data_IF_310535441609
#
_entry.id   IF_310535441609
#
_cell.length_a   1.000
_cell.length_b   1.000
_cell.length_c   1.000
_cell.angle_alpha   90.00
_cell.angle_beta   90.00
_cell.angle_gamma   90.00
#
_symmetry.space_group_name_H-M   'P 1'
#
loop_
_entity.id
_entity.type
_entity.pdbx_description
1 polymer ?
2 non-polymer ?
3 non-polymer ?
4 non-polymer ?
5 non-polymer ?
6 non-polymer ?
7 water ?
#
# COMPACT_ATOMS: atom_id res chain seq x y z
N UNK A 1 36.25 -2.47 9.69
CA UNK A 1 35.11 -2.49 10.66
C UNK A 1 33.75 -2.54 9.98
N UNK A 2 32.69 -2.43 10.78
CA UNK A 2 31.33 -2.55 10.31
C UNK A 2 30.44 -1.48 10.94
N UNK A 3 29.48 -0.96 10.16
CA UNK A 3 28.53 0.05 10.65
C UNK A 3 27.68 -0.55 11.75
N UNK A 4 27.09 0.30 12.58
CA UNK A 4 26.34 -0.18 13.73
C UNK A 4 25.19 -1.12 13.31
N UNK A 5 25.02 -2.16 14.11
CA UNK A 5 23.98 -3.15 13.92
C UNK A 5 22.90 -2.86 14.94
N UNK A 6 21.83 -2.22 14.50
CA UNK A 6 20.75 -1.83 15.39
C UNK A 6 19.88 -3.01 15.85
N UNK A 7 19.77 -4.06 15.02
CA UNK A 7 19.17 -5.35 15.42
C UNK A 7 20.19 -6.26 16.10
N UNK A 8 19.85 -6.77 17.27
CA UNK A 8 20.70 -7.76 17.98
C UNK A 8 20.61 -9.16 17.38
N UNK A 9 19.49 -9.45 16.72
CA UNK A 9 19.29 -10.71 15.99
C UNK A 9 18.45 -10.41 14.75
N UNK A 10 18.66 -11.20 13.69
CA UNK A 10 17.90 -11.07 12.46
C UNK A 10 16.62 -11.91 12.53
N UNK A 11 15.74 -11.51 13.43
CA UNK A 11 14.49 -12.20 13.70
C UNK A 11 13.42 -11.17 14.04
N UNK A 12 12.15 -11.60 14.03
CA UNK A 12 11.04 -10.75 14.45
C UNK A 12 11.23 -10.28 15.89
N UNK A 13 11.79 -11.17 16.71
CA UNK A 13 12.07 -10.90 18.11
C UNK A 13 13.13 -9.79 18.23
N UNK A 14 14.15 -9.84 17.37
CA UNK A 14 15.15 -8.76 17.29
C UNK A 14 14.55 -7.42 16.85
N UNK A 15 13.66 -7.47 15.86
CA UNK A 15 12.97 -6.25 15.40
C UNK A 15 12.11 -5.66 16.52
N UNK A 16 11.40 -6.51 17.26
CA UNK A 16 10.54 -6.06 18.35
C UNK A 16 11.35 -5.37 19.48
N UNK A 17 12.48 -5.96 19.84
CA UNK A 17 13.37 -5.34 20.83
C UNK A 17 13.91 -3.99 20.32
N UNK A 18 14.26 -3.92 19.05
CA UNK A 18 14.66 -2.66 18.43
C UNK A 18 13.52 -1.63 18.48
N UNK A 19 12.31 -2.03 18.09
CA UNK A 19 11.14 -1.13 18.15
C UNK A 19 10.89 -0.56 19.54
N UNK A 20 11.16 -1.35 20.57
CA UNK A 20 11.03 -0.90 21.96
C UNK A 20 12.19 -0.07 22.50
N UNK A 21 13.32 -0.03 21.78
CA UNK A 21 14.47 0.80 22.17
C UNK A 21 14.19 2.28 21.88
N UNK A 22 15.02 3.15 22.47
CA UNK A 22 14.95 4.59 22.26
C UNK A 22 15.20 5.01 20.81
N UNK A 23 16.05 4.27 20.11
CA UNK A 23 16.45 4.65 18.75
C UNK A 23 15.30 4.61 17.74
N UNK A 24 14.35 3.70 17.93
CA UNK A 24 13.29 3.49 16.95
C UNK A 24 12.12 4.44 17.19
N UNK A 25 12.21 5.62 16.59
CA UNK A 25 11.23 6.71 16.74
C UNK A 25 10.31 6.89 15.53
N UNK A 26 10.84 6.69 14.33
CA UNK A 26 10.13 6.98 13.10
C UNK A 26 10.08 5.75 12.20
N UNK A 27 8.87 5.21 12.02
CA UNK A 27 8.64 4.00 11.25
C UNK A 27 7.95 4.37 9.93
N UNK A 28 8.48 3.85 8.82
CA UNK A 28 7.79 3.94 7.53
C UNK A 28 7.26 2.56 7.18
N UNK A 29 5.98 2.51 6.85
CA UNK A 29 5.36 1.30 6.33
C UNK A 29 5.31 1.41 4.82
N UNK A 30 5.75 0.37 4.13
CA UNK A 30 5.54 0.19 2.70
C UNK A 30 4.62 -1.01 2.52
N UNK A 31 3.42 -0.76 2.02
CA UNK A 31 2.39 -1.82 1.95
C UNK A 31 1.83 -2.01 0.54
N UNK A 32 1.47 -3.25 0.23
CA UNK A 32 0.92 -3.62 -1.07
C UNK A 32 -0.29 -4.50 -0.97
N UNK A 33 -0.61 -5.16 -2.09
CA UNK A 33 -1.84 -5.94 -2.24
C UNK A 33 -2.02 -7.03 -1.19
N UNK A 34 -0.90 -7.58 -0.71
CA UNK A 34 -0.90 -8.60 0.33
C UNK A 34 -1.51 -8.20 1.66
N UNK A 35 -1.65 -6.89 1.94
CA UNK A 35 -2.29 -6.47 3.18
C UNK A 35 -3.82 -6.40 3.07
N UNK A 36 -4.37 -6.51 1.86
CA UNK A 36 -5.82 -6.44 1.62
C UNK A 36 -6.45 -7.74 1.08
N UNK A 37 -5.64 -8.75 0.76
CA UNK A 37 -6.15 -10.05 0.31
C UNK A 37 -7.05 -10.73 1.35
N UNK A 38 -6.71 -10.62 2.63
CA UNK A 38 -7.54 -11.20 3.71
C UNK A 38 -8.86 -10.46 3.92
N UNK A 39 -8.93 -9.20 3.45
CA UNK A 39 -10.19 -8.45 3.37
C UNK A 39 -11.06 -8.79 2.14
N UNK A 40 -10.64 -9.76 1.32
CA UNK A 40 -11.39 -10.19 0.15
C UNK A 40 -11.16 -9.38 -1.11
N UNK A 41 -10.03 -8.66 -1.19
CA UNK A 41 -9.64 -7.88 -2.37
C UNK A 41 -8.45 -8.57 -3.02
N UNK A 42 -8.66 -9.26 -4.16
CA UNK A 42 -7.55 -9.89 -4.85
C UNK A 42 -6.52 -8.91 -5.43
N UNK A 43 -5.32 -9.41 -5.65
CA UNK A 43 -4.24 -8.64 -6.24
C UNK A 43 -4.47 -8.60 -7.76
N UNK A 44 -4.99 -7.48 -8.27
CA UNK A 44 -5.25 -7.34 -9.71
C UNK A 44 -3.98 -7.39 -10.56
N UNK A 45 -2.84 -6.97 -9.98
CA UNK A 45 -1.55 -7.02 -10.67
C UNK A 45 -0.90 -8.42 -10.68
N UNK A 46 -1.49 -9.38 -9.96
CA UNK A 46 -1.01 -10.77 -9.95
C UNK A 46 -1.51 -11.58 -11.16
N UNK A 47 -0.63 -12.40 -11.77
CA UNK A 47 -1.07 -13.40 -12.78
C UNK A 47 -2.09 -14.43 -12.27
N UNK A 48 -1.97 -14.83 -11.01
CA UNK A 48 -2.84 -15.85 -10.38
C UNK A 48 -4.34 -15.51 -10.37
N UNK A 49 -4.67 -14.23 -10.23
CA UNK A 49 -6.07 -13.79 -10.26
C UNK A 49 -6.69 -13.91 -11.66
N UNK A 50 -5.86 -13.78 -12.69
CA UNK A 50 -6.30 -14.00 -14.07
C UNK A 50 -7.13 -12.87 -14.61
N UNK A 51 -6.58 -11.65 -14.52
CA UNK A 51 -7.22 -10.45 -15.07
C UNK A 51 -7.24 -10.49 -16.61
N UNK A 52 -6.28 -11.18 -17.23
CA UNK A 52 -6.28 -11.41 -18.69
C UNK A 52 -7.59 -12.07 -19.15
N UNK A 53 -8.05 -13.10 -18.43
CA UNK A 53 -9.32 -13.78 -18.71
C UNK A 53 -10.53 -12.87 -18.46
N UNK A 54 -10.41 -12.02 -17.44
CA UNK A 54 -11.42 -11.02 -17.10
C UNK A 54 -11.74 -10.02 -18.22
N UNK A 55 -10.73 -9.65 -19.02
CA UNK A 55 -10.85 -8.55 -20.00
C UNK A 55 -11.39 -8.91 -21.38
N UNK A 56 -11.45 -10.19 -21.73
CA UNK A 56 -11.79 -10.62 -23.11
C UNK A 56 -13.14 -10.06 -23.60
N UNK A 57 -14.15 -10.06 -22.72
CA UNK A 57 -15.50 -9.55 -23.03
C UNK A 57 -15.55 -8.11 -23.57
N UNK A 58 -14.63 -7.26 -23.11
CA UNK A 58 -14.64 -5.83 -23.45
C UNK A 58 -14.08 -5.51 -24.86
N UNK A 59 -13.41 -6.48 -25.49
CA UNK A 59 -12.91 -6.35 -26.86
C UNK A 59 -11.96 -5.17 -27.03
N UNK A 60 -10.94 -5.15 -26.18
CA UNK A 60 -9.92 -4.09 -26.18
C UNK A 60 -8.97 -4.31 -27.36
N UNK A 61 -8.33 -3.22 -27.85
CA UNK A 61 -7.32 -3.41 -28.92
C UNK A 61 -6.14 -4.26 -28.46
N UNK A 62 -5.78 -4.14 -27.18
CA UNK A 62 -4.81 -5.02 -26.53
C UNK A 62 -5.13 -4.95 -25.03
N UNK A 63 -4.76 -6.00 -24.26
CA UNK A 63 -5.19 -6.07 -22.85
C UNK A 63 -4.61 -4.97 -21.93
N UNK A 64 -3.46 -4.41 -22.28
CA UNK A 64 -2.83 -3.35 -21.48
C UNK A 64 -3.58 -2.02 -21.58
N UNK A 65 -4.41 -1.87 -22.62
CA UNK A 65 -5.21 -0.66 -22.85
C UNK A 65 -6.12 -0.26 -21.68
N UNK A 66 -6.58 -1.24 -20.90
CA UNK A 66 -7.42 -0.99 -19.72
C UNK A 66 -6.72 -0.11 -18.66
N UNK A 67 -5.40 -0.16 -18.61
CA UNK A 67 -4.59 0.60 -17.65
C UNK A 67 -4.09 1.96 -18.18
N UNK A 68 -4.29 2.24 -19.46
CA UNK A 68 -3.70 3.42 -20.12
C UNK A 68 -4.68 4.58 -20.15
N UNK A 69 -4.20 5.76 -19.77
CA UNK A 69 -5.03 6.98 -19.74
C UNK A 69 -5.55 7.40 -21.12
N UNK A 70 -4.73 7.26 -22.17
CA UNK A 70 -5.17 7.65 -23.53
C UNK A 70 -6.38 6.81 -23.98
N UNK A 71 -6.33 5.51 -23.74
CA UNK A 71 -7.46 4.63 -24.07
C UNK A 71 -8.69 4.91 -23.21
N UNK A 72 -8.50 5.10 -21.91
CA UNK A 72 -9.59 5.45 -20.97
C UNK A 72 -10.36 6.69 -21.43
N UNK A 73 -9.62 7.74 -21.77
CA UNK A 73 -10.22 9.02 -22.14
C UNK A 73 -11.08 8.97 -23.41
N UNK A 74 -10.77 8.04 -24.31
CA UNK A 74 -11.55 7.82 -25.53
C UNK A 74 -12.62 6.74 -25.37
N UNK A 75 -12.31 5.67 -24.64
CA UNK A 75 -13.21 4.54 -24.44
C UNK A 75 -13.22 4.16 -22.95
N UNK A 76 -13.95 4.93 -22.12
CA UNK A 76 -13.97 4.67 -20.66
C UNK A 76 -14.84 3.49 -20.21
N UNK A 77 -15.67 2.94 -21.09
CA UNK A 77 -16.71 1.99 -20.69
C UNK A 77 -16.12 0.68 -20.16
N UNK A 78 -15.07 0.13 -20.81
CA UNK A 78 -14.42 -1.07 -20.25
C UNK A 78 -13.91 -0.89 -18.82
N UNK A 79 -13.21 0.22 -18.56
CA UNK A 79 -12.73 0.50 -17.21
C UNK A 79 -13.85 0.45 -16.17
N UNK A 80 -14.94 1.17 -16.44
CA UNK A 80 -16.04 1.28 -15.49
C UNK A 80 -16.83 -0.02 -15.33
N UNK A 81 -16.94 -0.80 -16.41
CA UNK A 81 -17.54 -2.13 -16.33
C UNK A 81 -16.66 -3.06 -15.48
N UNK A 82 -15.34 -2.99 -15.70
CA UNK A 82 -14.39 -3.76 -14.87
C UNK A 82 -14.44 -3.32 -13.41
N UNK A 83 -14.47 -2.01 -13.17
CA UNK A 83 -14.56 -1.45 -11.81
C UNK A 83 -15.80 -1.94 -11.07
N UNK A 84 -16.93 -2.06 -11.78
CA UNK A 84 -18.15 -2.64 -11.17
C UNK A 84 -17.89 -4.09 -10.76
N UNK A 85 -17.31 -4.85 -11.68
CA UNK A 85 -17.02 -6.27 -11.48
C UNK A 85 -16.04 -6.50 -10.31
N UNK A 86 -15.06 -5.62 -10.15
CA UNK A 86 -14.07 -5.72 -9.09
C UNK A 86 -14.39 -4.91 -7.82
N UNK A 87 -15.51 -4.19 -7.78
CA UNK A 87 -15.83 -3.36 -6.60
C UNK A 87 -15.95 -4.26 -5.37
N UNK A 88 -15.14 -4.00 -4.32
CA UNK A 88 -15.22 -4.85 -3.13
C UNK A 88 -16.61 -4.89 -2.49
N UNK A 89 -17.04 -6.09 -2.10
CA UNK A 89 -18.34 -6.29 -1.46
C UNK A 89 -18.43 -5.75 -0.04
N UNK A 90 -17.28 -5.60 0.63
CA UNK A 90 -17.22 -4.92 1.92
C UNK A 90 -15.87 -4.25 2.12
N UNK A 91 -15.82 -3.32 3.07
CA UNK A 91 -14.62 -2.55 3.36
C UNK A 91 -14.28 -2.62 4.85
N UNK A 92 -13.80 -3.78 5.26
CA UNK A 92 -13.32 -3.99 6.62
C UNK A 92 -11.80 -4.05 6.57
N UNK A 93 -11.12 -3.04 7.13
CA UNK A 93 -9.66 -3.13 7.13
C UNK A 93 -9.17 -4.35 7.92
N UNK A 94 -8.01 -4.85 7.53
CA UNK A 94 -7.40 -6.04 8.12
C UNK A 94 -6.66 -5.71 9.42
N UNK A 95 -6.27 -6.77 10.13
CA UNK A 95 -5.40 -6.67 11.31
C UNK A 95 -4.14 -5.85 10.99
N UNK A 96 -3.56 -6.09 9.81
CA UNK A 96 -2.39 -5.33 9.33
C UNK A 96 -2.68 -3.84 9.22
N UNK A 97 -3.83 -3.47 8.68
CA UNK A 97 -4.24 -2.05 8.61
C UNK A 97 -4.30 -1.44 10.02
N UNK A 98 -4.91 -2.17 10.95
CA UNK A 98 -5.07 -1.69 12.32
C UNK A 98 -3.78 -1.71 13.13
N UNK A 99 -2.82 -2.54 12.72
CA UNK A 99 -1.47 -2.45 13.27
C UNK A 99 -0.86 -1.08 12.95
N UNK A 100 -1.02 -0.63 11.70
CA UNK A 100 -0.55 0.71 11.31
C UNK A 100 -1.29 1.84 12.04
N UNK A 101 -2.58 1.64 12.30
CA UNK A 101 -3.35 2.56 13.14
C UNK A 101 -2.76 2.66 14.55
N UNK A 102 -2.35 1.54 15.15
CA UNK A 102 -1.64 1.58 16.44
C UNK A 102 -0.32 2.38 16.36
N UNK A 103 0.44 2.20 15.29
CA UNK A 103 1.69 2.96 15.08
C UNK A 103 1.41 4.47 15.02
N UNK A 104 0.34 4.85 14.31
CA UNK A 104 -0.11 6.24 14.27
C UNK A 104 -0.43 6.76 15.66
N UNK A 105 -1.27 6.04 16.39
CA UNK A 105 -1.75 6.48 17.71
C UNK A 105 -0.67 6.51 18.78
N UNK A 106 0.34 5.64 18.64
CA UNK A 106 1.53 5.68 19.49
C UNK A 106 2.60 6.67 19.03
N UNK A 107 2.35 7.41 17.96
CA UNK A 107 3.29 8.42 17.47
C UNK A 107 4.54 7.86 16.81
N UNK A 108 4.48 6.60 16.34
CA UNK A 108 5.62 5.95 15.70
C UNK A 108 5.57 6.02 14.17
N UNK A 109 4.39 6.21 13.58
CA UNK A 109 4.24 6.18 12.13
C UNK A 109 4.67 7.50 11.49
N UNK A 110 5.83 7.49 10.83
CA UNK A 110 6.25 8.62 9.99
C UNK A 110 5.39 8.72 8.74
N UNK A 111 5.23 7.59 8.04
CA UNK A 111 4.43 7.55 6.81
C UNK A 111 4.07 6.13 6.43
N UNK A 112 2.89 5.95 5.85
CA UNK A 112 2.52 4.71 5.15
C UNK A 112 2.50 4.99 3.65
N UNK A 113 3.42 4.36 2.92
CA UNK A 113 3.40 4.33 1.46
C UNK A 113 2.61 3.10 1.06
N UNK A 114 1.58 3.27 0.23
CA UNK A 114 0.73 2.15 -0.18
C UNK A 114 0.65 2.00 -1.70
N UNK A 115 0.69 0.76 -2.16
CA UNK A 115 0.40 0.41 -3.55
C UNK A 115 -1.10 0.23 -3.80
N UNK A 116 -1.91 0.23 -2.73
CA UNK A 116 -3.32 -0.10 -2.83
C UNK A 116 -4.20 1.10 -3.15
N UNK A 117 -5.28 0.83 -3.86
CA UNK A 117 -6.26 1.84 -4.28
C UNK A 117 -7.60 1.68 -3.56
N UNK A 118 -7.65 0.77 -2.59
CA UNK A 118 -8.91 0.33 -1.96
C UNK A 118 -9.44 1.22 -0.81
N UNK A 119 -8.66 2.23 -0.40
CA UNK A 119 -9.01 3.18 0.68
C UNK A 119 -9.00 2.60 2.11
N UNK A 120 -8.62 1.34 2.29
CA UNK A 120 -8.74 0.69 3.61
C UNK A 120 -7.86 1.32 4.69
N UNK A 121 -6.72 1.91 4.29
CA UNK A 121 -5.86 2.64 5.22
C UNK A 121 -6.62 3.82 5.85
N UNK A 122 -7.39 4.53 5.01
CA UNK A 122 -8.21 5.64 5.48
C UNK A 122 -9.36 5.19 6.36
N UNK A 123 -10.00 4.09 5.98
CA UNK A 123 -11.09 3.51 6.78
C UNK A 123 -10.54 3.06 8.14
N UNK A 124 -9.32 2.53 8.17
CA UNK A 124 -8.65 2.14 9.41
C UNK A 124 -8.23 3.32 10.31
N UNK A 125 -8.27 4.54 9.79
CA UNK A 125 -8.03 5.74 10.59
C UNK A 125 -6.73 6.48 10.29
N UNK A 126 -5.98 6.05 9.28
CA UNK A 126 -4.84 6.84 8.81
C UNK A 126 -5.39 8.04 8.05
N UNK A 127 -4.82 9.22 8.30
CA UNK A 127 -5.28 10.45 7.65
C UNK A 127 -4.41 10.77 6.45
N UNK A 128 -4.84 11.76 5.66
CA UNK A 128 -4.13 12.15 4.43
C UNK A 128 -2.63 12.37 4.63
N UNK A 129 -2.25 13.08 5.67
CA UNK A 129 -0.83 13.37 5.92
C UNK A 129 0.00 12.15 6.34
N UNK A 130 -0.67 11.11 6.82
CA UNK A 130 -0.01 9.82 7.11
C UNK A 130 0.29 9.00 5.87
N UNK A 131 -0.37 9.32 4.75
CA UNK A 131 -0.43 8.44 3.59
C UNK A 131 0.26 9.01 2.37
N UNK A 132 0.97 8.14 1.66
CA UNK A 132 1.40 8.40 0.28
C UNK A 132 0.86 7.27 -0.58
N UNK A 133 -0.12 7.59 -1.43
CA UNK A 133 -0.77 6.61 -2.29
C UNK A 133 0.01 6.53 -3.60
N UNK A 134 0.89 5.54 -3.70
CA UNK A 134 1.82 5.42 -4.83
C UNK A 134 1.16 5.13 -6.18
N UNK A 135 -0.04 4.55 -6.17
CA UNK A 135 -0.81 4.32 -7.38
C UNK A 135 -2.16 5.04 -7.34
N UNK A 136 -2.25 6.08 -6.50
CA UNK A 136 -3.47 6.84 -6.32
C UNK A 136 -4.51 6.06 -5.54
N UNK A 137 -5.75 6.53 -5.64
CA UNK A 137 -6.84 5.94 -4.87
C UNK A 137 -8.21 6.19 -5.49
N UNK A 138 -9.16 5.30 -5.19
CA UNK A 138 -10.58 5.51 -5.48
C UNK A 138 -11.27 6.50 -4.53
N UNK A 139 -10.60 6.91 -3.46
CA UNK A 139 -11.22 7.75 -2.42
C UNK A 139 -11.84 9.04 -2.95
N UNK A 140 -11.15 9.67 -3.90
CA UNK A 140 -11.65 10.84 -4.61
C UNK A 140 -11.51 10.60 -6.11
N UNK A 141 -12.33 11.34 -6.87
CA UNK A 141 -12.32 11.32 -8.33
C UNK A 141 -12.32 12.77 -8.80
N UNK A 142 -11.85 13.00 -10.03
CA UNK A 142 -11.86 14.34 -10.62
C UNK A 142 -12.31 14.32 -12.06
N UNK A 143 -13.10 15.34 -12.41
CA UNK A 143 -13.26 15.77 -13.78
C UNK A 143 -11.89 15.89 -14.47
N UNK A 144 -11.77 15.28 -15.65
CA UNK A 144 -10.50 15.27 -16.40
C UNK A 144 -10.19 16.57 -17.18
N UNK A 145 -11.14 17.51 -17.21
CA UNK A 145 -10.93 18.78 -17.91
C UNK A 145 -10.05 19.70 -17.07
N UNK A 146 -8.91 20.12 -17.63
CA UNK A 146 -7.92 20.94 -16.92
C UNK A 146 -8.50 22.26 -16.38
N UNK A 147 -9.42 22.86 -17.12
CA UNK A 147 -10.05 24.12 -16.73
C UNK A 147 -11.10 23.98 -15.60
N UNK A 148 -11.46 22.75 -15.22
CA UNK A 148 -12.54 22.49 -14.28
C UNK A 148 -12.05 21.74 -13.05
N UNK A 149 -11.67 20.47 -13.23
CA UNK A 149 -11.15 19.61 -12.17
C UNK A 149 -12.09 19.50 -10.95
N UNK A 150 -13.39 19.49 -11.20
CA UNK A 150 -14.38 19.31 -10.13
C UNK A 150 -14.10 17.97 -9.42
N UNK A 151 -14.00 18.01 -8.10
CA UNK A 151 -13.73 16.83 -7.27
C UNK A 151 -15.02 16.13 -6.84
N UNK A 152 -15.03 14.80 -6.91
CA UNK A 152 -16.21 14.01 -6.50
C UNK A 152 -15.81 12.96 -5.46
N UNK A 153 -16.65 12.77 -4.42
CA UNK A 153 -16.36 11.76 -3.40
C UNK A 153 -16.65 10.34 -3.87
N UNK A 154 -16.16 9.35 -3.14
CA UNK A 154 -16.35 7.96 -3.51
C UNK A 154 -17.83 7.53 -3.58
N UNK A 155 -18.65 8.07 -2.68
CA UNK A 155 -20.10 7.81 -2.70
C UNK A 155 -20.74 8.16 -4.05
N UNK A 156 -20.30 9.27 -4.64
CA UNK A 156 -20.77 9.71 -5.96
C UNK A 156 -20.30 8.76 -7.06
N UNK A 157 -19.01 8.44 -7.05
CA UNK A 157 -18.42 7.52 -8.03
C UNK A 157 -19.02 6.10 -7.92
N UNK A 158 -19.24 5.63 -6.70
CA UNK A 158 -19.85 4.31 -6.47
C UNK A 158 -21.21 4.19 -7.15
N UNK A 159 -22.08 5.18 -6.96
CA UNK A 159 -23.42 5.17 -7.55
C UNK A 159 -23.32 5.06 -9.08
N UNK A 160 -22.39 5.80 -9.67
CA UNK A 160 -22.19 5.78 -11.13
C UNK A 160 -21.70 4.41 -11.59
N UNK A 161 -20.74 3.84 -10.87
CA UNK A 161 -20.22 2.51 -11.19
C UNK A 161 -21.29 1.41 -11.13
N UNK A 162 -22.07 1.38 -10.04
CA UNK A 162 -23.07 0.33 -9.86
C UNK A 162 -24.28 0.48 -10.80
N UNK A 163 -24.71 1.72 -11.04
CA UNK A 163 -25.79 1.98 -12.01
C UNK A 163 -25.36 1.93 -13.49
N UNK A 164 -24.08 1.67 -13.76
CA UNK A 164 -23.54 1.52 -15.12
C UNK A 164 -23.75 2.78 -15.98
N UNK A 165 -23.68 3.94 -15.33
CA UNK A 165 -23.73 5.24 -15.99
C UNK A 165 -22.31 5.78 -16.00
N UNK A 166 -21.76 6.01 -17.20
CA UNK A 166 -20.40 6.54 -17.32
C UNK A 166 -20.35 7.90 -16.62
N UNK A 167 -19.49 8.06 -15.60
CA UNK A 167 -19.51 9.31 -14.83
C UNK A 167 -19.07 10.53 -15.63
N UNK A 168 -19.96 11.52 -15.68
CA UNK A 168 -19.71 12.79 -16.35
C UNK A 168 -19.78 13.92 -15.34
N UNK A 169 -18.97 14.94 -15.55
CA UNK A 169 -18.92 16.07 -14.64
C UNK A 169 -20.20 16.90 -14.72
N UNK A 170 -20.72 17.28 -13.57
CA UNK A 170 -21.98 18.02 -13.50
C UNK A 170 -21.83 19.47 -13.95
N UNK A 171 -20.61 20.01 -13.86
CA UNK A 171 -20.32 21.37 -14.34
C UNK A 171 -20.12 21.45 -15.86
N UNK A 172 -19.28 20.57 -16.40
CA UNK A 172 -18.83 20.67 -17.80
C UNK A 172 -19.08 19.44 -18.70
N UNK A 173 -19.61 18.35 -18.14
CA UNK A 173 -19.91 17.10 -18.88
C UNK A 173 -18.69 16.32 -19.43
N UNK A 174 -17.49 16.66 -18.96
CA UNK A 174 -16.29 15.85 -19.25
C UNK A 174 -16.32 14.57 -18.43
N UNK A 175 -15.44 13.64 -18.73
CA UNK A 175 -15.32 12.41 -17.94
C UNK A 175 -14.82 12.73 -16.54
N UNK A 176 -15.34 11.98 -15.56
CA UNK A 176 -14.83 12.01 -14.19
C UNK A 176 -14.11 10.68 -13.98
N UNK A 177 -12.85 10.77 -13.55
CA UNK A 177 -11.96 9.63 -13.39
C UNK A 177 -11.60 9.48 -11.91
N UNK A 178 -11.61 8.25 -11.37
CA UNK A 178 -11.04 8.04 -10.03
C UNK A 178 -9.58 8.50 -9.97
N UNK A 179 -9.14 8.96 -8.81
CA UNK A 179 -7.75 9.44 -8.64
C UNK A 179 -6.71 8.32 -8.57
N UNK A 180 -6.94 7.22 -9.27
CA UNK A 180 -5.94 6.17 -9.45
C UNK A 180 -5.04 6.56 -10.63
N UNK A 181 -3.77 6.16 -10.58
CA UNK A 181 -2.77 6.58 -11.56
C UNK A 181 -2.72 5.57 -12.72
N UNK A 182 -3.20 6.00 -13.88
CA UNK A 182 -3.19 5.17 -15.10
C UNK A 182 -1.79 5.31 -15.72
N UNK A 183 -1.41 4.34 -16.55
CA UNK A 183 -0.20 4.48 -17.39
C UNK A 183 -0.39 5.73 -18.25
N UNK A 184 0.65 6.55 -18.34
CA UNK A 184 0.60 7.83 -19.05
C UNK A 184 0.27 9.02 -18.18
N UNK A 185 0.00 8.80 -16.89
CA UNK A 185 -0.17 9.87 -15.92
C UNK A 185 1.03 9.95 -15.00
N UNK A 186 1.25 11.15 -14.46
CA UNK A 186 2.35 11.41 -13.53
C UNK A 186 1.87 11.37 -12.08
N UNK A 187 2.78 11.03 -11.17
CA UNK A 187 2.50 11.16 -9.74
C UNK A 187 2.57 12.62 -9.29
N UNK A 188 1.87 12.96 -8.19
CA UNK A 188 2.00 14.34 -7.68
C UNK A 188 3.41 14.61 -7.15
N UNK A 189 3.83 15.86 -7.21
CA UNK A 189 5.12 16.27 -6.62
C UNK A 189 5.23 15.90 -5.12
N UNK A 190 4.09 15.84 -4.41
CA UNK A 190 4.03 15.39 -3.01
C UNK A 190 4.67 14.01 -2.78
N UNK A 191 4.44 13.07 -3.69
CA UNK A 191 5.06 11.74 -3.59
C UNK A 191 6.58 11.86 -3.40
N UNK A 192 7.22 12.66 -4.26
CA UNK A 192 8.68 12.79 -4.28
C UNK A 192 9.23 13.67 -3.16
N UNK A 193 8.50 14.72 -2.79
CA UNK A 193 8.90 15.57 -1.66
C UNK A 193 8.81 14.80 -0.34
N UNK A 194 7.70 14.08 -0.13
CA UNK A 194 7.59 13.17 1.01
C UNK A 194 8.72 12.15 1.00
N UNK A 195 8.90 11.48 -0.13
CA UNK A 195 9.90 10.42 -0.26
C UNK A 195 11.32 10.88 0.08
N UNK A 196 11.74 12.01 -0.46
CA UNK A 196 13.09 12.52 -0.18
C UNK A 196 13.26 12.91 1.28
N UNK A 197 12.25 13.56 1.86
CA UNK A 197 12.29 13.93 3.28
C UNK A 197 12.21 12.71 4.19
N UNK A 198 11.19 11.87 3.97
CA UNK A 198 10.90 10.74 4.85
C UNK A 198 12.08 9.77 5.01
N UNK A 199 12.70 9.42 3.89
CA UNK A 199 13.71 8.36 3.88
C UNK A 199 15.08 8.79 4.42
N UNK A 200 15.29 10.09 4.61
CA UNK A 200 16.43 10.57 5.42
C UNK A 200 16.19 10.36 6.91
N UNK A 201 14.92 10.28 7.33
CA UNK A 201 14.51 10.25 8.75
C UNK A 201 14.13 8.86 9.30
N UNK A 202 14.00 7.86 8.44
CA UNK A 202 13.41 6.57 8.84
C UNK A 202 14.32 5.72 9.76
N UNK A 203 13.79 5.30 10.91
CA UNK A 203 14.50 4.39 11.84
C UNK A 203 14.15 2.92 11.64
N UNK A 204 13.00 2.64 11.02
CA UNK A 204 12.59 1.27 10.71
C UNK A 204 11.69 1.28 9.50
N UNK A 205 11.99 0.38 8.57
CA UNK A 205 11.15 0.18 7.40
C UNK A 205 10.38 -1.13 7.60
N UNK A 206 9.05 -1.04 7.62
CA UNK A 206 8.17 -2.23 7.67
C UNK A 206 7.56 -2.42 6.29
N UNK A 207 7.99 -3.48 5.60
CA UNK A 207 7.55 -3.80 4.25
C UNK A 207 6.56 -4.97 4.34
N UNK A 208 5.31 -4.74 3.98
CA UNK A 208 4.25 -5.70 4.23
C UNK A 208 3.37 -5.93 3.01
N UNK A 209 3.29 -7.19 2.58
CA UNK A 209 2.36 -7.59 1.51
C UNK A 209 2.69 -7.01 0.14
N UNK A 210 3.99 -6.85 -0.15
CA UNK A 210 4.44 -6.37 -1.46
C UNK A 210 5.66 -7.16 -1.92
N UNK A 211 5.66 -7.49 -3.22
CA UNK A 211 6.78 -8.16 -3.86
C UNK A 211 7.88 -7.19 -4.27
N UNK A 212 7.62 -5.89 -4.17
CA UNK A 212 8.58 -4.82 -4.53
C UNK A 212 9.04 -4.87 -6.01
N UNK A 213 8.20 -5.39 -6.90
CA UNK A 213 8.54 -5.50 -8.32
C UNK A 213 8.16 -4.24 -9.09
N UNK A 214 7.03 -3.63 -8.76
CA UNK A 214 6.47 -2.51 -9.51
C UNK A 214 7.00 -1.17 -8.99
N UNK A 215 7.40 -0.30 -9.90
CA UNK A 215 7.76 1.07 -9.58
C UNK A 215 6.49 1.90 -9.28
N UNK A 216 6.55 2.92 -8.41
CA UNK A 216 7.78 3.44 -7.80
C UNK A 216 8.29 2.70 -6.56
N UNK A 217 7.49 1.78 -6.01
CA UNK A 217 7.87 1.01 -4.80
C UNK A 217 9.21 0.33 -4.87
N UNK A 218 9.51 -0.28 -6.01
CA UNK A 218 10.77 -1.00 -6.20
C UNK A 218 12.05 -0.14 -5.99
N UNK A 219 11.92 1.19 -6.03
CA UNK A 219 13.03 2.10 -5.71
C UNK A 219 13.16 2.50 -4.24
N UNK A 220 12.14 2.24 -3.41
CA UNK A 220 12.06 2.86 -2.08
C UNK A 220 12.98 2.26 -1.01
N UNK A 221 13.16 0.93 -0.98
CA UNK A 221 13.94 0.32 0.12
C UNK A 221 15.43 0.74 0.13
N UNK A 222 15.97 1.07 -1.05
CA UNK A 222 17.35 1.53 -1.17
C UNK A 222 17.58 2.98 -0.71
N UNK A 223 16.51 3.73 -0.48
CA UNK A 223 16.62 5.13 -0.04
C UNK A 223 16.78 5.26 1.48
N UNK A 224 16.50 4.20 2.23
CA UNK A 224 16.67 4.23 3.68
C UNK A 224 18.15 4.36 4.02
N UNK A 225 18.49 4.94 5.19
CA UNK A 225 19.90 4.92 5.59
C UNK A 225 20.43 3.49 5.66
N UNK A 226 21.74 3.34 5.45
CA UNK A 226 22.35 2.01 5.38
C UNK A 226 22.22 1.17 6.66
N UNK A 227 22.11 1.82 7.82
CA UNK A 227 21.95 1.12 9.10
C UNK A 227 20.49 0.90 9.53
N UNK A 228 19.53 1.47 8.80
CA UNK A 228 18.11 1.36 9.18
C UNK A 228 17.61 -0.06 8.95
N UNK A 229 17.16 -0.76 10.01
CA UNK A 229 16.62 -2.11 9.81
C UNK A 229 15.39 -2.14 8.91
N UNK A 230 15.22 -3.26 8.21
CA UNK A 230 14.12 -3.44 7.26
C UNK A 230 13.49 -4.81 7.47
N UNK A 231 12.21 -4.82 7.85
CA UNK A 231 11.47 -6.07 8.06
C UNK A 231 10.47 -6.27 6.93
N UNK A 232 10.56 -7.44 6.30
CA UNK A 232 9.59 -7.89 5.32
C UNK A 232 8.63 -8.87 5.98
N UNK A 233 7.32 -8.57 5.91
CA UNK A 233 6.25 -9.51 6.26
C UNK A 233 5.50 -9.80 4.97
N UNK A 234 5.65 -11.02 4.47
CA UNK A 234 5.15 -11.37 3.13
C UNK A 234 5.14 -12.88 2.95
N UNK A 235 4.29 -13.39 2.05
CA UNK A 235 4.21 -14.84 1.80
C UNK A 235 5.53 -15.44 1.34
N UNK A 236 6.25 -14.73 0.46
CA UNK A 236 7.57 -15.16 -0.01
C UNK A 236 8.58 -14.02 0.11
N UNK A 237 9.86 -14.37 0.04
CA UNK A 237 10.93 -13.39 0.03
C UNK A 237 10.80 -12.46 -1.18
N UNK A 238 11.23 -11.22 -0.99
CA UNK A 238 11.10 -10.19 -2.02
C UNK A 238 12.15 -9.11 -1.79
N UNK A 239 12.47 -8.38 -2.87
CA UNK A 239 13.41 -7.29 -2.81
C UNK A 239 14.87 -7.67 -2.80
N UNK A 240 15.20 -8.95 -2.96
CA UNK A 240 16.60 -9.40 -3.10
C UNK A 240 17.07 -9.14 -4.53
N UNK A 241 18.33 -8.72 -4.68
CA UNK A 241 18.93 -8.52 -6.00
C UNK A 241 19.72 -9.75 -6.45
N UNK A 246 25.85 -7.68 -8.72
CA UNK A 246 27.15 -7.59 -8.08
C UNK A 246 27.64 -6.15 -7.94
N UNK A 247 27.44 -5.57 -6.76
CA UNK A 247 27.83 -4.19 -6.45
C UNK A 247 28.76 -4.17 -5.23
N UNK A 248 29.60 -3.15 -5.11
CA UNK A 248 30.54 -3.05 -3.98
C UNK A 248 29.80 -2.92 -2.63
N UNK A 249 30.12 -3.83 -1.70
CA UNK A 249 29.58 -3.83 -0.34
C UNK A 249 28.05 -3.96 -0.29
N UNK A 250 27.45 -4.56 -1.32
CA UNK A 250 26.00 -4.62 -1.48
C UNK A 250 25.29 -3.27 -1.49
N UNK A 251 26.00 -2.21 -1.87
CA UNK A 251 25.45 -0.85 -1.90
C UNK A 251 24.54 -0.73 -3.11
N UNK A 252 23.67 0.27 -3.09
CA UNK A 252 22.62 0.40 -4.11
C UNK A 252 21.89 -0.92 -4.26
N UNK A 253 21.54 -1.51 -3.11
CA UNK A 253 21.20 -2.92 -3.04
C UNK A 253 19.82 -3.18 -2.47
N UNK A 254 19.30 -4.34 -2.83
CA UNK A 254 18.07 -4.82 -2.28
C UNK A 254 18.28 -5.41 -0.90
N UNK A 255 17.36 -6.28 -0.52
CA UNK A 255 17.39 -6.95 0.77
C UNK A 255 18.50 -8.00 0.80
N UNK A 256 19.20 -8.06 1.93
CA UNK A 256 20.13 -9.14 2.20
C UNK A 256 19.69 -9.80 3.49
N UNK A 257 18.82 -10.81 3.35
CA UNK A 257 18.36 -11.61 4.48
C UNK A 257 19.33 -12.75 4.81
N UNK A 258 19.95 -13.31 3.77
CA UNK A 258 20.50 -14.67 3.83
C UNK A 258 21.99 -14.83 3.56
N UNK A 259 22.71 -13.76 3.18
CA UNK A 259 24.16 -13.88 2.97
C UNK A 259 24.88 -13.80 4.30
N UNK A 260 26.18 -14.05 4.26
CA UNK A 260 27.01 -14.01 5.47
C UNK A 260 27.27 -12.57 5.95
N UNK A 261 27.07 -11.57 5.10
CA UNK A 261 27.18 -10.15 5.50
C UNK A 261 25.85 -9.52 5.93
N UNK A 262 24.76 -10.30 5.95
CA UNK A 262 23.43 -9.80 6.35
C UNK A 262 23.50 -9.23 7.76
N UNK A 263 23.03 -7.99 7.93
CA UNK A 263 23.14 -7.28 9.21
C UNK A 263 21.90 -6.51 9.69
N UNK A 264 20.91 -6.31 8.83
CA UNK A 264 19.77 -5.46 9.15
C UNK A 264 18.39 -5.83 8.57
N UNK A 265 18.33 -6.84 7.71
CA UNK A 265 17.11 -7.16 6.97
C UNK A 265 16.56 -8.46 7.49
N UNK A 266 15.25 -8.51 7.71
CA UNK A 266 14.58 -9.70 8.22
C UNK A 266 13.37 -10.02 7.36
N UNK A 267 13.21 -11.30 7.03
CA UNK A 267 12.05 -11.78 6.28
C UNK A 267 11.24 -12.67 7.20
N UNK A 268 9.99 -12.28 7.46
CA UNK A 268 9.02 -13.12 8.16
C UNK A 268 8.05 -13.63 7.10
N UNK A 269 8.04 -14.94 6.87
CA UNK A 269 7.31 -15.54 5.76
C UNK A 269 5.96 -16.11 6.18
N UNK A 270 4.90 -15.47 5.69
CA UNK A 270 3.53 -15.85 5.99
C UNK A 270 2.58 -14.71 5.65
N UNK A 271 1.33 -14.87 6.06
CA UNK A 271 0.29 -13.88 5.81
C UNK A 271 0.52 -12.64 6.67
N UNK A 272 0.26 -11.46 6.10
CA UNK A 272 0.48 -10.18 6.79
C UNK A 272 -0.25 -10.06 8.13
N UNK A 273 -1.51 -10.54 8.19
CA UNK A 273 -2.28 -10.51 9.45
C UNK A 273 -1.59 -11.30 10.54
N UNK A 274 -1.11 -12.49 10.19
CA UNK A 274 -0.44 -13.39 11.13
C UNK A 274 0.90 -12.79 11.58
N UNK A 275 1.66 -12.25 10.63
CA UNK A 275 2.90 -11.54 10.93
C UNK A 275 2.72 -10.34 11.86
N UNK A 276 1.73 -9.51 11.57
CA UNK A 276 1.43 -8.33 12.41
C UNK A 276 0.92 -8.69 13.80
N UNK A 277 0.13 -9.76 13.89
CA UNK A 277 -0.35 -10.23 15.18
C UNK A 277 0.81 -10.76 16.03
N UNK A 278 1.73 -11.49 15.40
CA UNK A 278 2.93 -11.98 16.08
C UNK A 278 3.83 -10.84 16.56
N UNK A 279 4.03 -9.84 15.70
CA UNK A 279 4.84 -8.67 16.07
C UNK A 279 4.19 -7.87 17.21
N UNK A 280 2.89 -7.61 17.09
CA UNK A 280 2.11 -6.96 18.16
C UNK A 280 2.22 -7.71 19.50
N UNK A 281 2.16 -9.05 19.45
CA UNK A 281 2.28 -9.88 20.65
C UNK A 281 3.64 -9.70 21.33
N UNK A 282 4.71 -9.74 20.55
CA UNK A 282 6.06 -9.43 21.06
C UNK A 282 6.13 -8.05 21.74
N UNK A 283 5.46 -7.07 21.15
CA UNK A 283 5.46 -5.69 21.69
C UNK A 283 4.55 -5.47 22.90
N UNK A 284 3.75 -6.47 23.28
CA UNK A 284 2.76 -6.30 24.32
C UNK A 284 1.50 -5.59 23.84
N UNK A 285 1.26 -5.59 22.53
CA UNK A 285 0.12 -4.89 21.92
C UNK A 285 -1.03 -5.80 21.49
N UNK A 286 -0.95 -7.11 21.77
CA UNK A 286 -1.92 -8.05 21.20
C UNK A 286 -3.36 -7.74 21.60
N UNK A 287 -3.58 -7.53 22.91
CA UNK A 287 -4.91 -7.16 23.42
C UNK A 287 -5.39 -5.83 22.83
N UNK A 288 -4.52 -4.82 22.81
CA UNK A 288 -4.86 -3.52 22.21
C UNK A 288 -5.28 -3.66 20.74
N UNK A 289 -4.52 -4.45 20.01
CA UNK A 289 -4.81 -4.67 18.59
C UNK A 289 -6.10 -5.44 18.38
N UNK A 290 -6.26 -6.56 19.09
CA UNK A 290 -7.48 -7.35 19.00
C UNK A 290 -8.73 -6.57 19.44
N UNK A 291 -8.58 -5.75 20.48
CA UNK A 291 -9.67 -4.86 20.93
C UNK A 291 -10.00 -3.80 19.88
N UNK A 292 -8.97 -3.21 19.29
CA UNK A 292 -9.13 -2.22 18.23
C UNK A 292 -9.86 -2.82 17.04
N UNK A 293 -9.39 -3.96 16.56
CA UNK A 293 -10.01 -4.65 15.42
C UNK A 293 -11.49 -4.97 15.71
N UNK A 294 -11.77 -5.48 16.91
CA UNK A 294 -13.15 -5.86 17.28
C UNK A 294 -14.10 -4.68 17.26
N UNK A 295 -13.73 -3.59 17.93
CA UNK A 295 -14.60 -2.42 18.00
C UNK A 295 -14.78 -1.72 16.64
N UNK A 296 -13.72 -1.68 15.84
CA UNK A 296 -13.79 -1.02 14.52
C UNK A 296 -14.61 -1.82 13.51
N UNK A 297 -14.38 -3.13 13.43
CA UNK A 297 -15.22 -4.03 12.60
C UNK A 297 -16.70 -3.98 13.05
N UNK A 298 -16.94 -3.95 14.37
CA UNK A 298 -18.29 -3.84 14.93
C UNK A 298 -18.96 -2.52 14.52
N UNK A 299 -18.21 -1.42 14.59
CA UNK A 299 -18.73 -0.12 14.17
C UNK A 299 -19.16 -0.13 12.70
N UNK A 300 -18.38 -0.79 11.86
CA UNK A 300 -18.72 -0.97 10.45
C UNK A 300 -19.97 -1.86 10.28
N UNK A 301 -19.98 -3.00 10.97
CA UNK A 301 -21.17 -3.89 10.98
C UNK A 301 -22.44 -3.23 11.51
N UNK A 302 -22.30 -2.33 12.48
CA UNK A 302 -23.43 -1.60 13.04
C UNK A 302 -24.13 -0.68 12.03
N UNK A 303 -23.41 -0.25 10.99
CA UNK A 303 -23.96 0.59 9.93
C UNK A 303 -24.53 -0.19 8.73
N UNK A 304 -24.36 -1.52 8.72
CA UNK A 304 -25.11 -2.40 7.81
C UNK A 304 -26.49 -2.72 8.38
#
# INVERSE_FOLDING_TARGET
GHMERLLDELTLEGVARYMQSERCRRVICLVGAGISTSAGIPDFRSPSTGLYDNLEKYHLPYPEAIFEISYFKKHPEPFFALAKELYPGQFKPTICHYFMRLLKDKGLLLRCYTQNIDTLERIAGLEQEDLVEAHGTFYTSHCVSASCRHEYPLSWMKEKIFSEVTPKCEDCQSLVKPDIVFFGESLPARFFSCMQSDFLKVDLLLVMGTSLQVQPFASLISKAPLSTPRLLINKEKAGQSDPFLGMIMGLGGGMDFDSKKAYRDVAWLGECDQGCLALAELLGWKKELEDLVRREHASIDAQS
#
